data_IF_973578771321
#
_entry.id   IF_973578771321
#
_cell.length_a   1.000
_cell.length_b   1.000
_cell.length_c   1.000
_cell.angle_alpha   90.00
_cell.angle_beta   90.00
_cell.angle_gamma   90.00
#
_symmetry.space_group_name_H-M   'P 1'
#
loop_
_entity.id
_entity.type
_entity.pdbx_description
1 polymer ?
#
# COMPACT_ATOMS: atom_id res chain seq x y z
N UNK A 1 -49.04 4.01 -41.05
CA UNK A 1 -48.89 5.16 -40.54
C UNK A 1 -48.52 5.72 -39.22
N UNK A 2 -47.18 6.06 -38.97
CA UNK A 2 -46.04 5.51 -39.15
C UNK A 2 -44.98 5.83 -38.18
N UNK A 3 -43.78 4.79 -38.04
CA UNK A 3 -42.45 5.66 -37.65
C UNK A 3 -42.52 5.55 -36.28
N UNK A 4 -41.70 5.00 -35.43
CA UNK A 4 -40.40 4.67 -34.62
C UNK A 4 -39.95 4.39 -35.26
N UNK A 5 -38.70 5.76 -35.57
CA UNK A 5 -37.18 5.29 -36.10
C UNK A 5 -35.90 4.78 -34.84
N UNK A 6 -35.92 3.74 -35.80
CA UNK A 6 -34.68 2.95 -35.27
C UNK A 6 -33.34 4.08 -35.44
N UNK A 7 -33.12 3.71 -34.20
CA UNK A 7 -31.37 4.44 -34.01
C UNK A 7 -30.51 3.09 -33.65
N UNK A 8 -29.84 2.79 -34.76
CA UNK A 8 -28.63 2.25 -34.62
C UNK A 8 -27.50 3.39 -34.14
N UNK A 9 -26.64 2.81 -32.85
CA UNK A 9 -25.17 3.57 -32.53
C UNK A 9 -24.88 2.68 -31.93
N UNK A 10 -23.79 1.92 -32.68
CA UNK A 10 -22.44 2.11 -32.31
C UNK A 10 -22.16 0.72 -30.92
N UNK A 11 -21.61 -0.38 -31.17
CA UNK A 11 -20.80 -1.02 -29.88
C UNK A 11 -19.71 -1.07 -30.28
N UNK A 12 -19.22 0.14 -29.53
CA UNK A 12 -17.85 0.71 -29.60
C UNK A 12 -17.09 -0.61 -28.23
N UNK A 13 -16.27 -1.20 -29.10
CA UNK A 13 -15.58 -2.06 -28.68
C UNK A 13 -14.55 -1.90 -27.32
N UNK A 14 -15.03 -2.11 -25.96
CA UNK A 14 -14.79 -2.70 -24.39
C UNK A 14 -13.45 -3.27 -24.67
N UNK A 15 -12.06 -2.81 -24.71
CA UNK A 15 -10.96 -3.51 -24.40
C UNK A 15 -11.05 -4.17 -22.75
N UNK A 16 -11.35 -5.99 -23.29
CA UNK A 16 -11.39 -6.54 -22.74
C UNK A 16 -10.01 -7.11 -21.98
N UNK A 17 -10.10 -6.23 -20.84
CA UNK A 17 -8.54 -6.17 -20.33
C UNK A 17 -9.44 -7.72 -19.07
N UNK A 18 -8.07 -8.31 -19.48
CA UNK A 18 -8.66 -9.75 -18.56
C UNK A 18 -8.20 -9.70 -17.16
N UNK A 19 -9.40 -9.54 -16.36
CA UNK A 19 -9.58 -9.86 -15.16
C UNK A 19 -9.34 -11.33 -15.05
N UNK A 20 -8.07 -12.08 -15.11
CA UNK A 20 -7.70 -12.88 -14.74
C UNK A 20 -8.40 -13.86 -13.00
N UNK A 21 -9.18 -14.62 -13.33
CA UNK A 21 -10.45 -15.48 -12.91
C UNK A 21 -8.98 -16.15 -11.74
N UNK A 22 -9.50 -16.70 -10.18
CA UNK A 22 -8.63 -16.89 -8.82
C UNK A 22 -8.45 -18.14 -9.72
N UNK A 23 -6.95 -17.91 -9.44
CA UNK A 23 -6.27 -19.63 -9.46
C UNK A 23 -6.23 -20.15 -7.96
N UNK A 24 -6.56 -21.03 -7.50
CA UNK A 24 -5.86 -21.41 -6.28
C UNK A 24 -4.81 -21.14 -5.01
N UNK A 25 -4.11 -20.21 -5.74
CA UNK A 25 -2.72 -19.78 -5.10
C UNK A 25 -3.11 -18.06 -4.42
N UNK A 26 -4.39 -17.48 -4.16
CA UNK A 26 -4.54 -17.15 -3.50
C UNK A 26 -4.80 -15.21 -4.29
N UNK A 27 -4.36 -15.82 -5.29
CA UNK A 27 -3.86 -14.41 -6.05
C UNK A 27 -4.84 -13.20 -6.51
N UNK A 28 -5.06 -12.07 -5.98
CA UNK A 28 -5.77 -10.99 -6.27
C UNK A 28 -5.84 -9.99 -7.18
N UNK A 29 -4.88 -9.33 -7.73
CA UNK A 29 -4.26 -8.33 -8.25
C UNK A 29 -2.25 -9.10 -8.72
N UNK A 30 -2.17 -8.42 -9.95
CA UNK A 30 -0.90 -8.77 -10.46
C UNK A 30 -0.62 -7.37 -11.28
N UNK A 31 0.36 -6.83 -11.52
CA UNK A 31 1.36 -6.13 -12.44
C UNK A 31 2.47 -5.22 -12.45
N UNK A 32 3.06 -4.91 -13.50
CA UNK A 32 4.03 -3.47 -13.06
C UNK A 32 3.54 -2.25 -12.84
N UNK A 33 4.03 -2.06 -11.69
CA UNK A 33 4.41 -0.67 -11.13
C UNK A 33 5.77 -0.10 -10.60
N UNK A 34 5.88 1.22 -10.26
CA UNK A 34 6.96 1.82 -9.90
C UNK A 34 7.09 1.44 -8.67
N UNK A 35 8.63 1.46 -8.06
CA UNK A 35 8.43 2.10 -6.39
C UNK A 35 8.99 3.18 -6.25
N UNK A 36 8.21 3.96 -5.25
CA UNK A 36 8.41 5.46 -5.17
C UNK A 36 9.82 5.96 -5.05
N UNK A 37 10.27 5.15 -3.64
CA UNK A 37 11.62 5.66 -3.68
C UNK A 37 12.54 5.67 -4.52
N UNK A 38 12.63 4.60 -5.69
CA UNK A 38 13.73 4.38 -6.77
C UNK A 38 13.11 4.45 -8.24
N UNK A 39 11.52 4.75 -8.36
CA UNK A 39 11.06 4.64 -9.35
C UNK A 39 11.86 3.55 -10.48
N UNK A 40 12.05 2.53 -10.18
CA UNK A 40 12.27 1.47 -10.67
C UNK A 40 10.79 0.49 -11.12
N UNK A 41 10.43 0.05 -12.05
CA UNK A 41 9.54 -0.96 -12.13
C UNK A 41 10.14 -1.93 -12.05
N UNK A 42 9.04 -2.98 -11.48
CA UNK A 42 9.03 -4.13 -10.89
C UNK A 42 7.52 -4.91 -10.87
N UNK A 43 7.31 -5.68 -10.91
CA UNK A 43 6.35 -7.19 -11.42
C UNK A 43 5.78 -7.13 -9.80
N UNK A 44 4.75 -6.53 -9.32
CA UNK A 44 4.00 -6.66 -7.97
C UNK A 44 2.77 -8.01 -8.09
N UNK A 45 3.03 -9.05 -7.27
CA UNK A 45 1.68 -9.37 -6.69
C UNK A 45 0.85 -8.88 -5.42
N UNK A 46 -0.55 -9.49 -5.83
CA UNK A 46 -1.12 -9.06 -4.14
C UNK A 46 -1.77 -10.43 -4.04
N UNK A 47 -1.51 -10.69 -2.75
CA UNK A 47 -2.26 -12.11 -2.66
C UNK A 47 -3.40 -11.81 -1.31
N UNK A 48 -4.60 -12.70 -1.52
CA UNK A 48 -5.44 -12.80 -0.56
C UNK A 48 -4.40 -13.69 0.82
N UNK A 49 -5.42 -13.47 2.02
CA UNK A 49 -5.09 -14.63 2.84
C UNK A 49 -5.68 -15.80 2.31
N UNK A 50 -4.79 -16.61 2.88
CA UNK A 50 -5.24 -18.34 2.46
C UNK A 50 -5.03 -19.09 3.70
N UNK A 51 -5.61 -20.35 3.65
CA UNK A 51 -5.07 -21.17 4.86
C UNK A 51 -3.60 -21.01 5.98
N UNK A 52 -2.81 -21.08 4.93
CA UNK A 52 -1.55 -21.12 5.27
C UNK A 52 -0.78 -19.96 5.05
N UNK A 53 -0.83 -19.03 3.95
CA UNK A 53 -0.11 -17.96 4.05
C UNK A 53 -1.07 -16.79 4.42
N UNK A 54 -0.78 -15.54 5.41
CA UNK A 54 -0.96 -14.81 5.46
C UNK A 54 -1.51 -13.53 4.03
N UNK A 55 -2.18 -12.62 4.03
CA UNK A 55 -2.61 -11.72 2.91
C UNK A 55 -1.42 -10.92 3.10
N UNK A 56 -0.72 -10.08 1.64
CA UNK A 56 0.51 -9.89 1.30
C UNK A 56 1.27 -9.39 -0.23
N UNK A 57 2.00 -8.26 -0.36
CA UNK A 57 2.30 -7.99 -1.37
C UNK A 57 3.36 -8.83 -1.62
N UNK A 58 3.84 -9.26 -2.51
CA UNK A 58 5.23 -9.87 -3.31
C UNK A 58 5.64 -8.96 -4.29
N UNK A 59 6.78 -8.77 -4.69
CA UNK A 59 7.30 -7.98 -5.92
C UNK A 59 9.08 -8.75 -6.60
N UNK A 60 8.75 -8.58 -7.81
CA UNK A 60 9.72 -9.55 -8.48
C UNK A 60 10.54 -8.51 -9.55
N UNK A 61 11.57 -9.04 -10.04
CA UNK A 61 12.21 -7.95 -11.34
C UNK A 61 11.52 -7.95 -12.27
N UNK A 62 10.51 -9.35 -12.80
CA UNK A 62 10.07 -9.45 -13.47
C UNK A 62 9.13 -10.10 -13.16
N UNK A 63 8.13 -10.44 -14.71
CA UNK A 63 6.82 -11.60 -14.37
C UNK A 63 7.35 -12.84 -14.74
N UNK A 64 8.55 -12.97 -15.45
CA UNK A 64 9.31 -14.48 -15.86
C UNK A 64 9.56 -14.81 -14.48
N UNK A 65 10.72 -14.11 -13.94
CA UNK A 65 10.76 -14.81 -12.47
C UNK A 65 9.93 -14.75 -11.66
N UNK A 66 8.58 -14.41 -11.21
CA UNK A 66 7.59 -14.39 -10.98
C UNK A 66 6.96 -15.86 -11.45
N UNK A 67 6.73 -15.64 -12.63
CA UNK A 67 6.05 -17.05 -12.74
C UNK A 67 7.12 -18.89 -13.26
N UNK A 68 8.58 -18.50 -13.20
CA UNK A 68 9.66 -19.54 -13.05
C UNK A 68 9.57 -19.80 -11.46
N UNK A 69 9.00 -19.06 -10.33
CA UNK A 69 8.93 -19.27 -8.89
C UNK A 69 9.91 -18.78 -8.27
N UNK A 70 10.98 -18.10 -8.58
CA UNK A 70 12.01 -17.18 -7.97
C UNK A 70 11.49 -16.61 -6.65
N UNK A 71 12.53 -16.51 -5.83
CA UNK A 71 12.55 -15.43 -4.91
C UNK A 71 11.49 -14.26 -4.85
N UNK A 72 10.99 -13.95 -3.59
CA UNK A 72 10.50 -12.58 -4.04
C UNK A 72 11.47 -11.62 -3.55
N UNK A 73 11.94 -10.49 -4.36
CA UNK A 73 12.59 -9.60 -3.78
C UNK A 73 12.12 -9.01 -1.98
N UNK A 74 10.73 -8.72 -2.21
CA UNK A 74 10.64 -8.27 -0.63
C UNK A 74 8.99 -9.28 -0.92
N UNK A 75 8.92 -9.30 0.65
CA UNK A 75 7.17 -9.81 0.78
C UNK A 75 6.71 -8.74 2.01
N UNK A 76 5.24 -7.90 1.58
CA UNK A 76 5.39 -6.65 2.91
C UNK A 76 4.09 -7.44 3.10
N UNK A 77 3.64 -7.95 4.45
CA UNK A 77 2.61 -8.79 5.61
C UNK A 77 1.51 -7.32 5.38
N UNK A 78 0.32 -7.71 4.97
CA UNK A 78 -0.67 -6.62 5.32
C UNK A 78 -0.83 -6.41 6.47
N UNK A 79 -1.05 -7.81 7.43
CA UNK A 79 -1.16 -7.39 8.90
C UNK A 79 0.06 -6.36 9.57
N UNK A 80 1.11 -6.34 9.00
CA UNK A 80 1.60 -5.43 9.52
C UNK A 80 1.81 -3.76 9.08
N UNK A 81 0.88 -3.59 8.15
CA UNK A 81 0.80 -2.10 7.75
C UNK A 81 -0.35 -1.46 8.80
N UNK A 82 0.31 -0.71 9.58
CA UNK A 82 -1.27 0.11 10.57
C UNK A 82 -1.52 1.16 9.91
N UNK A 83 -1.07 1.67 8.89
CA UNK A 83 -2.20 2.67 7.64
C UNK A 83 -1.16 2.40 6.60
N UNK A 84 -2.88 2.46 5.51
CA UNK A 84 -2.21 2.45 3.96
C UNK A 84 -3.00 3.39 3.01
N UNK A 85 -2.56 4.24 2.27
CA UNK A 85 -3.06 6.15 1.88
C UNK A 85 -3.03 5.99 0.89
N UNK A 86 -3.61 6.91 -0.01
CA UNK A 86 -3.34 7.35 -1.28
C UNK A 86 -2.75 8.76 -0.75
N UNK A 87 -1.43 9.09 -1.34
CA UNK A 87 -0.61 10.01 -1.08
C UNK A 87 -1.06 10.97 -2.32
N UNK A 88 -1.18 12.02 -2.26
CA UNK A 88 -1.55 13.29 -2.86
C UNK A 88 -0.46 14.26 -2.92
N UNK A 89 -0.31 14.83 -3.90
CA UNK A 89 0.85 15.99 -4.10
C UNK A 89 2.61 15.80 -3.71
N UNK A 90 2.54 14.32 -4.34
CA UNK A 90 3.72 13.87 -5.70
C UNK A 90 4.04 14.26 -6.71
N UNK A 91 5.32 14.34 -6.60
CA UNK A 91 5.53 14.26 -8.29
C UNK A 91 4.70 13.68 -9.12
N UNK A 92 4.36 12.38 -8.85
CA UNK A 92 3.11 11.45 -9.30
C UNK A 92 1.84 11.11 -8.52
N UNK A 93 0.27 11.15 -9.76
CA UNK A 93 -0.34 11.44 -9.26
C UNK A 93 -1.58 10.30 -8.63
N UNK A 94 -0.49 9.05 -8.54
CA UNK A 94 -1.24 7.68 -8.72
C UNK A 94 -0.75 6.95 -7.43
N UNK A 95 -0.42 7.47 -6.26
CA UNK A 95 0.88 6.85 -5.51
C UNK A 95 -0.05 6.13 -4.33
N UNK A 96 0.36 5.03 -3.40
CA UNK A 96 -0.73 4.58 -2.84
C UNK A 96 0.68 4.42 -1.30
N UNK A 97 0.94 4.82 -0.54
CA UNK A 97 2.02 4.55 0.93
C UNK A 97 1.28 3.25 1.87
N UNK A 98 2.43 2.13 1.90
CA UNK A 98 1.78 1.47 3.24
C UNK A 98 2.94 1.40 3.94
N UNK A 99 2.66 2.26 5.45
CA UNK A 99 3.03 2.54 6.68
C UNK A 99 3.22 1.10 7.87
N UNK A 100 4.29 0.87 8.23
CA UNK A 100 4.49 -0.11 9.05
C UNK A 100 5.73 0.09 10.04
N UNK A 101 6.07 -1.12 11.04
CA UNK A 101 7.18 -0.23 11.89
C UNK A 101 8.27 -0.74 11.03
N UNK A 102 8.67 -1.13 10.05
CA UNK A 102 10.10 -1.56 9.17
C UNK A 102 10.01 -0.25 8.59
N UNK A 103 8.93 0.93 8.27
CA UNK A 103 9.34 2.23 7.52
C UNK A 103 7.69 1.87 6.29
N UNK A 104 7.78 3.22 5.49
CA UNK A 104 6.94 3.29 4.74
C UNK A 104 7.77 2.60 3.14
N UNK A 105 6.26 2.15 2.25
CA UNK A 105 6.57 1.34 0.89
C UNK A 105 5.69 1.90 0.31
N UNK A 106 6.16 2.86 -0.78
CA UNK A 106 5.38 3.65 -2.02
C UNK A 106 5.50 3.01 -3.50
N UNK A 107 4.30 2.73 -3.93
CA UNK A 107 3.91 1.96 -4.83
C UNK A 107 2.76 3.04 -5.89
N UNK A 108 3.80 2.88 -7.45
CA UNK A 108 3.28 4.13 -8.11
C UNK A 108 2.62 3.89 -9.00
N UNK A 109 1.33 3.96 -9.78
CA UNK A 109 0.88 3.22 -10.94
C UNK A 109 0.58 3.97 -11.56
N UNK A 110 0.14 3.84 -12.87
CA UNK A 110 0.05 4.70 -14.25
C UNK A 110 -1.70 4.93 -14.59
N UNK A 111 -2.50 4.43 -13.53
CA UNK A 111 -3.64 5.50 -14.12
C UNK A 111 -4.67 5.27 -12.43
N UNK A 112 -5.60 6.26 -12.42
CA UNK A 112 -6.49 6.28 -11.13
C UNK A 112 -7.51 5.11 -10.86
N UNK A 113 -7.76 4.10 -12.31
CA UNK A 113 -8.33 3.35 -11.97
C UNK A 113 -7.52 1.96 -11.27
N UNK A 114 -6.41 1.55 -11.72
CA UNK A 114 -5.73 0.87 -11.29
C UNK A 114 -5.15 0.97 -9.35
N UNK A 115 -5.16 2.23 -9.05
CA UNK A 115 -4.54 3.09 -8.29
C UNK A 115 -6.33 2.00 -6.77
N UNK A 116 -7.43 2.90 -7.46
CA UNK A 116 -8.19 2.32 -6.85
C UNK A 116 -8.46 1.42 -6.47
N UNK A 117 -8.48 0.40 -7.91
CA UNK A 117 -8.66 -1.52 -7.59
C UNK A 117 -7.58 -1.98 -6.66
N UNK A 118 -6.38 -1.37 -6.54
CA UNK A 118 -5.99 -1.75 -5.72
C UNK A 118 -5.56 -1.43 -4.44
N UNK A 119 -6.08 0.16 -3.98
CA UNK A 119 -6.55 1.21 -2.97
C UNK A 119 -8.13 -0.51 -2.19
N UNK A 120 -8.84 -0.49 -3.03
CA UNK A 120 -9.93 -0.92 -2.44
C UNK A 120 -9.71 -2.63 -1.58
N UNK A 121 -8.82 -3.43 -2.47
CA UNK A 121 -8.34 -4.73 -1.69
C UNK A 121 -7.62 -4.84 -1.03
N UNK A 122 -6.80 -3.78 -0.43
CA UNK A 122 -5.39 -3.22 -0.07
C UNK A 122 -6.28 -2.84 1.67
N UNK A 123 -7.06 -2.37 1.09
CA UNK A 123 -8.05 -1.91 2.49
C UNK A 123 -9.28 -2.83 3.09
N UNK A 124 -9.37 -3.38 2.07
CA UNK A 124 -10.72 -5.03 2.26
C UNK A 124 -9.17 -5.82 3.36
N UNK A 125 -8.38 -5.93 2.97
CA UNK A 125 -7.48 -7.23 2.93
C UNK A 125 -7.14 -6.67 4.73
N UNK A 126 -6.82 -4.97 4.85
CA UNK A 126 -6.75 -4.53 6.14
C UNK A 126 -7.28 -4.97 7.10
N UNK A 127 -8.78 -4.66 6.81
CA UNK A 127 -9.66 -4.90 8.01
C UNK A 127 -10.05 -6.16 8.65
N UNK A 128 -10.18 -7.32 7.49
CA UNK A 128 -10.24 -8.71 7.11
C UNK A 128 -9.26 -9.08 8.35
N UNK A 129 -7.96 -8.79 8.23
CA UNK A 129 -6.82 -8.82 9.52
C UNK A 129 -6.87 -8.19 10.33
N UNK A 130 -6.62 -9.30 11.56
CA UNK A 130 -6.11 -8.96 13.14
C UNK A 130 -4.92 -8.07 12.77
N UNK A 131 -5.04 -6.67 12.88
CA UNK A 131 -3.99 -5.99 12.76
C UNK A 131 -3.02 -5.97 14.07
N UNK A 132 -1.74 -6.45 13.96
CA UNK A 132 -1.29 -7.14 15.82
C UNK A 132 -0.70 -5.67 16.22
N UNK A 133 -1.04 -4.59 16.28
CA UNK A 133 -1.29 -3.38 17.11
C UNK A 133 -2.57 -2.99 17.31
N UNK A 134 -2.31 -2.53 18.86
CA UNK A 134 -3.23 -2.03 19.25
C UNK A 134 -3.18 -0.25 18.76
N UNK A 135 -3.06 0.23 17.91
CA UNK A 135 -3.04 1.31 16.90
C UNK A 135 -4.30 2.20 16.73
N UNK A 136 -4.90 3.19 17.10
CA UNK A 136 -5.62 4.03 16.78
C UNK A 136 -5.49 4.02 15.43
N UNK A 137 -6.85 4.16 14.14
CA UNK A 137 -6.70 4.61 12.64
C UNK A 137 -6.14 5.91 12.88
N UNK A 138 -5.34 5.95 12.13
CA UNK A 138 -4.22 7.65 11.87
C UNK A 138 -4.90 8.18 10.69
N UNK A 139 -4.97 9.44 10.72
CA UNK A 139 -5.78 10.29 9.32
C UNK A 139 -4.74 10.50 8.63
N UNK A 140 -3.22 10.57 9.24
CA UNK A 140 -2.17 11.25 8.35
C UNK A 140 -0.87 10.65 9.18
N UNK A 141 -0.32 9.69 8.17
CA UNK A 141 1.03 9.71 8.00
C UNK A 141 2.43 10.14 7.70
N UNK A 142 3.47 10.55 8.41
CA UNK A 142 4.46 11.03 7.35
C UNK A 142 5.51 9.86 8.52
N UNK A 143 6.85 9.39 7.17
CA UNK A 143 7.94 9.12 7.57
C UNK A 143 9.12 10.34 7.61
N UNK A 144 9.61 10.39 8.84
CA UNK A 144 10.46 12.18 8.73
C UNK A 144 11.65 11.26 9.31
N UNK A 145 12.76 12.03 9.22
CA UNK A 145 14.24 11.45 9.70
C UNK A 145 14.08 13.12 10.97
N UNK A 146 13.69 12.69 12.29
CA UNK A 146 14.01 13.75 13.51
C UNK A 146 15.64 13.61 13.60
N UNK A 147 16.45 14.84 13.53
CA UNK A 147 17.54 15.83 13.61
C UNK A 147 17.46 15.51 15.45
N UNK A 148 18.85 15.01 15.63
CA UNK A 148 19.25 15.40 17.32
C UNK A 148 20.01 16.78 17.36
N UNK A 149 18.70 17.47 17.79
CA UNK A 149 18.55 19.20 18.21
C UNK A 149 17.33 19.33 19.19
N UNK A 150 17.55 19.80 20.39
CA UNK A 150 16.29 20.60 21.16
C UNK A 150 16.01 19.73 21.79
N UNK A 151 14.25 19.70 21.90
CA UNK A 151 13.73 18.67 22.52
C UNK A 151 14.05 17.24 22.31
N UNK A 152 14.49 16.68 20.58
CA UNK A 152 14.63 15.72 20.05
C UNK A 152 15.73 15.18 21.10
N UNK A 153 17.22 16.09 21.43
CA UNK A 153 18.18 15.39 22.19
C UNK A 153 18.16 15.26 23.63
N UNK A 154 16.96 16.01 24.32
CA UNK A 154 16.57 15.87 25.49
C UNK A 154 16.11 14.31 26.10
N UNK A 155 14.94 14.26 24.55
CA UNK A 155 14.54 12.58 24.85
C UNK A 155 14.90 11.55 24.33
N UNK A 156 16.03 11.65 23.87
CA UNK A 156 16.74 10.49 23.07
C UNK A 156 15.95 10.14 21.47
N UNK A 157 14.83 10.99 21.33
CA UNK A 157 14.39 10.93 20.58
C UNK A 157 14.50 11.47 18.69
N UNK A 158 15.58 10.67 17.85
CA UNK A 158 16.21 10.40 16.79
C UNK A 158 15.94 9.76 15.90
N UNK A 159 15.98 9.84 14.86
CA UNK A 159 16.23 8.74 13.18
C UNK A 159 15.27 8.80 12.91
N UNK A 160 14.78 7.92 12.51
CA UNK A 160 13.70 7.55 11.54
C UNK A 160 12.14 7.40 11.89
N UNK A 161 11.43 8.23 12.11
CA UNK A 161 10.06 7.97 12.50
C UNK A 161 9.28 8.17 11.25
N UNK A 162 7.42 7.71 12.29
CA UNK A 162 6.35 7.84 11.85
C UNK A 162 5.74 8.57 12.14
N UNK A 163 5.98 9.99 12.21
CA UNK A 163 4.76 10.95 12.42
C UNK A 163 3.30 10.77 12.67
N UNK A 164 2.90 10.10 13.71
CA UNK A 164 0.98 9.61 12.96
C UNK A 164 0.19 10.50 13.64
N UNK A 165 -0.78 11.18 13.30
CA UNK A 165 -1.76 12.25 13.64
C UNK A 165 -3.28 11.95 13.86
N UNK A 166 -3.97 11.76 14.45
CA UNK A 166 -5.47 11.72 14.43
C UNK A 166 -6.03 13.06 14.83
N UNK A 167 -7.51 13.00 15.26
CA UNK A 167 -8.13 14.09 15.44
C UNK A 167 -7.78 15.03 17.15
N UNK A 168 -6.92 14.23 17.58
CA UNK A 168 -6.81 13.97 19.21
C UNK A 168 -5.29 14.07 19.60
N UNK A 169 -4.48 13.56 18.66
CA UNK A 169 -3.07 13.49 19.48
C UNK A 169 -2.14 13.10 18.15
N UNK A 170 -0.75 13.47 18.62
CA UNK A 170 0.44 13.15 17.70
C UNK A 170 1.16 12.26 18.09
N UNK A 171 1.45 11.10 17.72
CA UNK A 171 2.28 9.74 17.88
C UNK A 171 3.43 10.01 17.31
N UNK A 172 4.17 9.77 17.29
CA UNK A 172 5.42 9.23 16.83
C UNK A 172 5.84 7.58 17.14
N UNK A 173 6.21 7.13 16.49
CA UNK A 173 6.44 5.32 15.86
C UNK A 173 8.01 5.39 15.26
N UNK A 174 8.74 5.01 16.31
CA UNK A 174 10.02 4.86 15.81
C UNK A 174 10.55 3.31 15.03
N UNK A 175 10.77 3.73 13.45
CA UNK A 175 10.95 3.00 12.50
C UNK A 175 12.52 1.58 12.62
N UNK A 176 12.75 1.12 12.51
CA UNK A 176 13.59 0.07 13.02
C UNK A 176 13.28 -1.05 13.49
N UNK A 177 14.17 -2.44 13.93
CA UNK A 177 13.67 -3.38 14.28
C UNK A 177 13.94 -3.95 16.08
N UNK A 178 13.92 -2.86 16.66
CA UNK A 178 13.98 -2.68 18.13
C UNK A 178 13.14 -2.09 18.71
N UNK A 179 12.77 -2.91 19.84
CA UNK A 179 11.32 -2.75 20.81
C UNK A 179 11.02 -1.35 21.25
N UNK A 180 9.33 -1.17 20.83
CA UNK A 180 8.77 0.16 20.84
C UNK A 180 9.26 0.84 22.09
N UNK A 181 9.37 1.95 21.88
CA UNK A 181 8.72 3.60 22.28
C UNK A 181 7.88 4.18 21.69
N UNK A 182 6.51 3.86 21.99
CA UNK A 182 5.58 5.07 21.56
C UNK A 182 5.61 5.93 22.61
N UNK A 183 6.07 7.02 22.09
CA UNK A 183 5.89 8.10 23.15
C UNK A 183 4.51 8.85 22.41
N UNK A 184 3.53 9.09 23.08
CA UNK A 184 2.82 9.73 23.08
C UNK A 184 2.66 11.47 23.28
N UNK A 185 2.46 12.21 22.64
CA UNK A 185 2.72 13.60 22.80
C UNK A 185 0.97 14.04 23.07
N UNK A 186 0.00 13.95 23.85
CA UNK A 186 -1.21 14.85 24.02
C UNK A 186 -0.29 16.12 24.04
N UNK A 187 -1.31 16.99 23.28
CA UNK A 187 -1.38 18.85 23.47
C UNK A 187 -2.18 19.15 24.05
#
# INVERSE_FOLDING_TARGET
MDNISTYVLSKKKMSKQRLSVLNDDGVLLCGYYKKLKTMKKKFFVLYNETPCKVARIEYYDTEKKYKSGFTPKRIIKIKNCFNINRRFYTKHDFVIVLASKEGGFGIVMDSEDEINTWLHHLLHLQRSGETCFDLPNFDYVWQVVIQKKGIAEQHNIFGSYHICLTNKSVTFIKIGREKNFLTDFLF
#
